data_IF_276586493303
#
_entry.id   IF_276586493303
#
_cell.length_a   1.000
_cell.length_b   1.000
_cell.length_c   1.000
_cell.angle_alpha   90.00
_cell.angle_beta   90.00
_cell.angle_gamma   90.00
#
_symmetry.space_group_name_H-M   'P 1'
#
loop_
_entity.id
_entity.type
_entity.pdbx_description
1 polymer ?
#
# COMPACT_ATOMS: atom_id res chain seq x y z
N UNK A 1 9.55 0.94 8.10
CA UNK A 1 10.21 0.84 6.60
C UNK A 1 11.14 0.72 6.21
N UNK A 2 12.21 1.31 7.32
CA UNK A 2 13.50 1.26 7.90
C UNK A 2 14.01 -0.41 7.64
N UNK A 3 12.93 -1.26 8.78
CA UNK A 3 13.67 -2.44 9.16
C UNK A 3 13.31 -3.41 7.72
N UNK A 4 12.86 -3.20 6.76
CA UNK A 4 12.22 -3.85 5.41
C UNK A 4 13.62 -3.32 4.48
N UNK A 5 14.06 -2.46 4.38
CA UNK A 5 15.26 -1.62 3.63
C UNK A 5 16.76 -2.20 4.15
N UNK A 6 16.68 -2.25 5.76
CA UNK A 6 17.75 -3.14 6.36
C UNK A 6 17.70 -4.54 6.43
N UNK A 7 16.73 -5.31 5.90
CA UNK A 7 16.79 -6.44 5.41
C UNK A 7 17.31 -7.06 3.99
N UNK A 8 17.38 -5.82 3.42
CA UNK A 8 17.98 -6.01 1.84
C UNK A 8 17.15 -6.30 0.74
N UNK A 9 16.11 -5.44 1.35
CA UNK A 9 15.08 -4.89 0.21
C UNK A 9 15.24 -4.21 -0.50
N UNK A 10 15.14 -4.55 -1.86
CA UNK A 10 15.06 -3.23 -2.76
C UNK A 10 13.98 -2.42 -2.53
N UNK A 11 14.54 -0.86 -2.72
CA UNK A 11 12.66 0.17 -2.55
C UNK A 11 11.52 0.01 -3.60
N UNK A 12 12.19 -0.45 -4.91
CA UNK A 12 10.87 -0.79 -5.88
C UNK A 12 9.99 -2.32 -5.24
N UNK A 13 10.67 -2.96 -4.72
CA UNK A 13 10.07 -4.53 -4.04
C UNK A 13 8.69 -4.13 -2.84
N UNK A 14 8.80 -2.36 -2.70
CA UNK A 14 8.13 -2.19 -1.79
C UNK A 14 7.05 -1.58 -2.39
N UNK A 15 5.31 -2.10 -2.26
CA UNK A 15 3.96 -1.41 -2.07
C UNK A 15 3.60 -1.25 -1.28
N UNK A 16 2.84 0.84 -0.86
CA UNK A 16 2.62 1.26 0.33
C UNK A 16 1.23 1.50 0.08
N UNK A 17 0.15 0.73 0.76
CA UNK A 17 -1.17 1.58 0.32
C UNK A 17 -1.32 2.31 1.71
N UNK A 18 -2.67 3.09 1.36
CA UNK A 18 -3.11 3.72 2.58
C UNK A 18 -4.36 4.02 2.69
N UNK A 19 -5.38 3.48 3.68
CA UNK A 19 -6.79 3.29 3.16
C UNK A 19 -7.73 4.58 3.56
N UNK A 20 -6.97 5.82 4.04
CA UNK A 20 -7.14 7.25 4.31
C UNK A 20 -6.64 7.94 3.63
N UNK A 21 -6.09 8.66 4.43
CA UNK A 21 -4.89 9.94 3.91
C UNK A 21 -4.04 9.60 2.85
N UNK A 22 -3.83 10.16 1.64
CA UNK A 22 -2.66 9.57 1.27
C UNK A 22 -1.46 10.14 1.84
N UNK A 23 -0.29 8.82 1.71
CA UNK A 23 1.41 9.33 2.30
C UNK A 23 1.77 11.07 1.90
N UNK A 24 1.97 12.17 2.54
CA UNK A 24 2.07 13.02 2.15
C UNK A 24 3.35 13.34 1.18
N UNK A 25 4.48 12.52 0.63
CA UNK A 25 5.24 12.26 -0.49
C UNK A 25 5.01 11.69 -1.77
N UNK A 26 3.54 11.02 -1.83
CA UNK A 26 2.39 10.77 -2.69
C UNK A 26 1.26 12.03 -3.11
N UNK A 27 0.74 12.91 -2.18
CA UNK A 27 0.27 14.07 -2.55
C UNK A 27 1.05 14.87 -2.83
N UNK A 28 2.09 14.93 -2.61
CA UNK A 28 3.41 16.06 -3.00
C UNK A 28 3.27 15.57 -4.54
N UNK A 29 4.14 14.22 -4.80
CA UNK A 29 4.24 14.11 -6.18
C UNK A 29 3.18 14.33 -6.87
N UNK A 30 1.84 13.51 -6.97
CA UNK A 30 0.89 13.84 -7.69
C UNK A 30 0.58 15.43 -8.02
N UNK A 31 1.01 16.50 -7.15
CA UNK A 31 0.60 17.44 -7.08
C UNK A 31 1.64 17.90 -8.87
N UNK A 32 2.68 17.60 -9.15
CA UNK A 32 3.19 17.61 -10.55
C UNK A 32 2.58 17.05 -11.65
N UNK A 33 1.63 15.63 -11.35
CA UNK A 33 0.78 15.21 -12.32
C UNK A 33 1.05 13.34 -12.28
N UNK A 34 -0.55 13.42 -12.12
CA UNK A 34 -0.98 11.93 -12.09
C UNK A 34 0.57 10.68 -13.37
N UNK A 35 -0.01 11.53 -14.06
CA UNK A 35 1.29 10.42 -15.16
C UNK A 35 2.55 10.34 -15.30
N UNK A 36 3.30 11.13 -14.63
CA UNK A 36 4.54 11.47 -13.98
C UNK A 36 4.44 10.33 -13.12
N UNK A 37 3.95 10.46 -11.96
CA UNK A 37 3.81 10.15 -10.56
C UNK A 37 3.58 8.71 -11.34
N UNK A 38 2.77 7.74 -11.70
CA UNK A 38 2.49 6.82 -12.39
C UNK A 38 3.65 6.18 -13.08
N UNK A 39 4.43 6.59 -13.95
CA UNK A 39 5.52 6.76 -14.84
C UNK A 39 6.62 5.71 -13.66
N UNK A 40 6.79 6.49 -12.23
CA UNK A 40 7.94 5.94 -11.09
C UNK A 40 7.48 4.73 -10.74
N UNK A 41 6.21 4.08 -10.80
CA UNK A 41 5.59 2.99 -10.17
C UNK A 41 5.77 2.01 -11.24
N UNK A 42 5.91 2.47 -12.87
CA UNK A 42 6.48 1.21 -13.85
C UNK A 42 7.79 1.41 -13.75
N UNK A 43 8.75 2.35 -13.38
CA UNK A 43 10.42 2.22 -13.29
C UNK A 43 10.20 1.61 -12.11
N UNK A 44 9.98 1.69 -11.52
CA UNK A 44 10.21 0.66 -9.96
C UNK A 44 11.48 0.88 -9.24
N UNK A 45 12.23 1.61 -9.07
CA UNK A 45 13.23 2.79 -8.70
C UNK A 45 13.00 2.44 -7.49
N UNK A 46 12.18 2.73 -6.74
CA UNK A 46 12.25 3.60 -5.75
C UNK A 46 10.63 2.77 -4.94
N UNK A 47 10.38 2.84 -3.58
CA UNK A 47 8.69 2.55 -3.14
C UNK A 47 7.78 3.17 -3.61
N UNK A 48 6.99 2.73 -4.01
CA UNK A 48 5.42 3.03 -4.96
C UNK A 48 4.38 3.40 -3.40
N UNK A 49 4.00 4.43 -3.50
CA UNK A 49 2.35 4.49 -2.51
C UNK A 49 1.44 4.71 -3.51
N UNK A 50 0.25 4.17 -2.66
CA UNK A 50 -0.80 4.19 -3.26
C UNK A 50 -2.34 4.81 -2.39
N UNK A 51 -3.00 5.56 -2.32
CA UNK A 51 -4.24 4.92 -1.81
C UNK A 51 -4.75 3.90 -2.13
N UNK A 52 -6.17 3.28 -1.36
CA UNK A 52 -6.72 2.12 -1.58
C UNK A 52 -7.72 1.79 -3.07
N UNK A 53 -8.14 3.34 -3.35
CA UNK A 53 -8.67 3.55 -4.53
C UNK A 53 -7.94 2.95 -6.10
N UNK A 54 -6.62 3.47 -5.99
CA UNK A 54 -5.50 3.25 -6.80
C UNK A 54 -5.08 1.42 -6.94
N UNK A 55 -5.26 0.86 -5.76
CA UNK A 55 -4.73 -0.56 -5.42
C UNK A 55 -5.08 -1.76 -6.61
N UNK A 56 -6.10 -1.25 -7.17
CA UNK A 56 -6.54 -2.13 -7.94
C UNK A 56 -5.63 -1.98 -9.53
N UNK A 57 -4.97 -1.01 -9.68
CA UNK A 57 -3.90 -0.31 -10.78
C UNK A 57 -2.67 -0.81 -10.49
N UNK A 58 -2.17 -0.79 -9.11
CA UNK A 58 -1.08 -1.43 -9.36
C UNK A 58 -0.26 -2.64 -9.91
N UNK A 59 0.78 -2.55 -9.60
CA UNK A 59 1.45 -3.72 -10.09
C UNK A 59 1.39 -4.63 -9.08
N UNK A 60 1.71 -6.22 -9.10
CA UNK A 60 2.50 -6.87 -7.94
C UNK A 60 3.76 -6.52 -7.50
N UNK A 61 3.93 -6.30 -5.81
CA UNK A 61 5.59 -6.11 -5.53
C UNK A 61 5.74 -7.67 -4.76
N UNK A 62 6.78 -7.91 -4.43
CA UNK A 62 7.08 -9.27 -3.24
C UNK A 62 6.87 -8.56 -1.95
N UNK A 63 6.63 -6.99 -1.62
CA UNK A 63 5.65 -6.70 -0.03
C UNK A 63 5.02 -5.70 -0.83
N UNK A 64 3.69 -5.92 0.20
CA UNK A 64 3.40 -4.58 0.03
C UNK A 64 2.86 -4.51 1.63
N UNK A 65 2.70 -3.03 2.38
CA UNK A 65 2.20 -2.45 3.29
C UNK A 65 0.71 -2.51 3.36
N UNK A 66 0.22 -2.08 4.08
CA UNK A 66 -0.83 -1.42 4.24
C UNK A 66 -0.99 -1.05 5.63
N UNK A 67 -0.82 0.87 5.06
CA UNK A 67 -1.31 1.43 6.67
C UNK A 67 -2.71 2.06 6.29
N UNK A 68 -3.33 1.30 7.72
CA UNK A 68 -4.68 1.34 8.11
C UNK A 68 -4.83 2.99 8.66
N UNK A 69 -5.50 3.83 8.23
CA UNK A 69 -5.56 5.09 8.38
C UNK A 69 -6.99 5.47 7.78
N UNK A 70 -7.58 5.11 7.65
CA UNK A 70 -9.31 4.76 6.94
C UNK A 70 -10.60 4.65 8.04
N UNK A 71 -11.69 4.78 7.62
CA UNK A 71 -12.71 3.66 8.03
C UNK A 71 -13.08 2.04 7.64
N UNK A 72 -13.29 1.46 8.04
CA UNK A 72 -13.47 -0.10 8.36
C UNK A 72 -13.75 -0.34 6.95
N UNK A 73 -14.85 0.01 6.10
CA UNK A 73 -15.59 -0.36 4.89
C UNK A 73 -13.95 -0.11 3.73
N UNK A 74 -13.21 1.18 3.78
CA UNK A 74 -12.14 1.10 2.85
C UNK A 74 -11.36 -0.26 3.45
N UNK A 75 -11.03 -0.33 4.66
CA UNK A 75 -10.04 -1.55 4.49
C UNK A 75 -11.02 -2.67 4.31
N UNK A 76 -11.92 -3.17 4.46
CA UNK A 76 -12.35 -4.03 4.16
C UNK A 76 -12.00 -4.88 2.70
N UNK A 77 -12.58 -3.19 2.26
CA UNK A 77 -12.41 -2.94 0.42
C UNK A 77 -10.69 -3.39 -0.17
N UNK A 78 -9.25 -2.35 0.69
CA UNK A 78 -9.00 -2.73 0.34
C UNK A 78 -7.69 -3.89 0.84
N UNK A 79 -7.54 -4.30 1.76
CA UNK A 79 -6.99 -6.03 1.99
C UNK A 79 -7.04 -6.59 1.00
N UNK A 80 -8.09 -7.46 0.84
CA UNK A 80 -8.17 -8.14 -0.58
C UNK A 80 -7.36 -8.02 -2.04
N UNK A 81 -7.28 -6.57 -2.24
CA UNK A 81 -7.19 -5.82 -3.44
C UNK A 81 -5.32 -6.34 -2.89
N UNK A 82 -4.68 -5.60 -2.02
CA UNK A 82 -3.56 -5.33 -0.89
C UNK A 82 -2.28 -6.93 -1.08
N UNK A 83 -3.34 -7.83 -0.87
CA UNK A 83 -3.22 -9.44 -0.36
C UNK A 83 -3.13 -9.25 -1.90
N UNK A 84 -3.74 -9.08 -2.98
CA UNK A 84 -3.67 -9.50 -4.50
C UNK A 84 -2.04 -9.33 -5.02
N UNK A 85 -1.79 -7.97 -4.76
CA UNK A 85 -1.04 -7.22 -4.93
C UNK A 85 0.18 -7.77 -4.16
N UNK A 86 0.43 -8.44 -2.92
CA UNK A 86 1.45 -8.82 -2.59
C UNK A 86 2.15 -11.00 -2.89
N UNK A 87 3.38 -10.63 -3.91
CA UNK A 87 4.02 -11.66 -3.99
C UNK A 87 4.84 -12.63 -2.91
N UNK A 88 5.04 -11.99 -2.07
CA UNK A 88 5.87 -12.77 -1.02
C UNK A 88 4.93 -12.26 0.90
N UNK A 89 5.13 -11.10 0.85
CA UNK A 89 4.14 -10.43 1.99
C UNK A 89 3.61 -9.37 2.04
N UNK A 90 2.37 -9.50 3.00
CA UNK A 90 1.71 -8.32 3.31
C UNK A 90 1.63 -8.07 4.66
N UNK A 91 1.88 -6.57 4.86
CA UNK A 91 2.25 -6.33 6.10
C UNK A 91 1.35 -5.12 6.39
N UNK A 92 0.11 -5.52 7.82
CA UNK A 92 -0.86 -4.47 7.71
C UNK A 92 -0.67 -4.15 9.51
N UNK A 93 -0.41 -2.47 8.98
CA UNK A 93 -0.11 -1.48 9.97
C UNK A 93 -0.90 -0.40 10.44
N UNK A 94 -1.63 -0.50 11.10
CA UNK A 94 -2.61 0.59 12.17
C UNK A 94 -2.99 -0.53 13.42
N UNK A 95 -4.71 0.12 13.99
CA UNK A 95 -5.55 -0.18 15.08
C UNK A 95 -5.47 -1.76 15.10
N UNK A 96 -5.21 -2.81 15.49
CA UNK A 96 -5.07 -4.21 15.63
C UNK A 96 -6.80 -4.19 15.70
N UNK A 97 -7.81 -3.85 16.64
CA UNK A 97 -8.96 -4.06 17.02
C UNK A 97 -9.84 -3.71 15.64
N UNK A 98 -9.45 -2.71 14.72
CA UNK A 98 -10.05 -2.19 13.49
C UNK A 98 -10.02 -3.60 12.56
N UNK A 99 -8.59 -3.96 12.36
CA UNK A 99 -8.00 -4.86 11.49
C UNK A 99 -8.17 -5.97 11.61
N UNK A 100 -8.57 -6.41 13.23
CA UNK A 100 -9.58 -8.09 13.47
C UNK A 100 -10.97 -7.91 13.47
N UNK A 101 -11.85 -6.72 12.95
CA UNK A 101 -12.82 -6.68 12.86
C UNK A 101 -13.11 -7.02 11.60
N UNK A 102 -12.28 -6.50 10.56
CA UNK A 102 -12.68 -6.78 9.18
C UNK A 102 -12.10 -8.39 8.86
N UNK A 103 -11.06 -8.72 9.39
CA UNK A 103 -10.65 -10.25 8.95
C UNK A 103 -11.09 -11.14 9.60
N UNK A 104 -12.47 -10.81 10.81
CA UNK A 104 -13.10 -11.75 11.30
C UNK A 104 -14.58 -11.90 11.05
N UNK A 105 -14.83 -10.77 10.21
CA UNK A 105 -16.51 -11.31 9.72
C UNK A 105 -16.64 -11.99 8.62
N UNK A 106 -15.94 -13.24 8.19
CA UNK A 106 -16.10 -13.91 7.54
C UNK A 106 -15.96 -15.14 7.97
N UNK A 107 -16.16 -15.59 9.42
CA UNK A 107 -16.45 -16.79 9.96
C UNK A 107 -17.61 -17.16 10.57
#
# INVERSE_FOLDING_TARGET
>A
MDLLLDSGRAPGDVLVITTGEQHPWAAHELSFGETSYWAQHDAGDDVFYADAAAAGRAATRPVVVVAVNGGSDTVATALPLALSRAGTLLIVCGDPQQINSVLGAGV
#
